data_IF_915538465206
#
_entry.id   IF_915538465206
#
_cell.length_a   1.000
_cell.length_b   1.000
_cell.length_c   1.000
_cell.angle_alpha   90.00
_cell.angle_beta   90.00
_cell.angle_gamma   90.00
#
_symmetry.space_group_name_H-M   'P 1'
#
loop_
_entity.id
_entity.type
_entity.pdbx_description
1 polymer ?
#
# COMPACT_ATOMS: atom_id res chain seq x y z
N UNK A 1 2.67 -9.77 -11.64
CA UNK A 1 2.10 -8.76 -10.48
C UNK A 1 3.10 -9.47 -9.28
N UNK A 2 3.37 -8.61 -8.47
CA UNK A 2 4.05 -8.99 -7.03
C UNK A 2 2.72 -7.72 -6.45
N UNK A 3 2.28 -8.89 -5.95
CA UNK A 3 0.52 -8.00 -5.07
C UNK A 3 1.95 -8.37 -3.73
N UNK A 4 2.50 -7.10 -3.57
CA UNK A 4 3.08 -6.32 -2.37
C UNK A 4 2.71 -6.63 -1.40
N UNK A 5 2.67 -8.06 -0.46
CA UNK A 5 1.79 -8.04 0.61
C UNK A 5 2.68 -7.83 1.98
N UNK A 6 2.95 -6.62 2.83
CA UNK A 6 3.45 -6.75 3.99
C UNK A 6 2.94 -6.46 5.02
N UNK A 7 3.07 -7.35 6.20
CA UNK A 7 2.59 -5.94 7.46
C UNK A 7 3.99 -5.10 7.97
N UNK A 8 4.29 -3.94 7.06
CA UNK A 8 5.05 -3.47 7.65
C UNK A 8 5.09 -2.73 9.20
N UNK A 9 6.35 -2.67 9.83
CA UNK A 9 6.27 -1.83 11.38
C UNK A 9 5.17 -0.42 11.15
N UNK A 10 4.54 -0.29 12.28
CA UNK A 10 3.98 0.97 12.35
C UNK A 10 4.92 2.06 11.79
N UNK A 11 5.85 2.35 12.22
CA UNK A 11 7.04 3.68 11.68
C UNK A 11 7.75 3.79 10.47
N UNK A 12 7.18 2.61 9.79
CA UNK A 12 7.57 2.13 8.41
C UNK A 12 6.66 2.20 7.12
N UNK A 13 5.33 2.52 7.67
CA UNK A 13 4.17 1.94 6.95
C UNK A 13 4.00 3.47 5.46
N UNK A 14 4.36 4.31 6.18
CA UNK A 14 4.21 5.61 4.56
C UNK A 14 5.16 5.18 3.57
N UNK A 15 6.37 5.08 4.36
CA UNK A 15 8.04 5.20 3.55
C UNK A 15 7.58 3.42 2.66
N UNK A 16 7.17 2.54 3.07
CA UNK A 16 6.87 1.36 2.70
C UNK A 16 5.54 1.76 1.17
N UNK A 17 4.33 2.29 1.52
CA UNK A 17 3.80 2.67 0.57
C UNK A 17 4.28 3.74 -0.75
N UNK A 18 5.36 4.78 -0.48
CA UNK A 18 6.08 5.46 -0.95
C UNK A 18 7.07 4.73 -1.92
N UNK A 19 7.61 3.73 -1.64
CA UNK A 19 8.39 2.45 -2.11
C UNK A 19 7.90 1.93 -3.28
N UNK A 20 6.57 1.31 -2.35
CA UNK A 20 6.19 0.26 -3.41
C UNK A 20 5.23 0.90 -4.43
N UNK A 21 5.13 2.08 -4.42
CA UNK A 21 4.39 3.07 -5.55
C UNK A 21 5.11 3.52 -6.89
N UNK A 22 6.73 4.15 -6.24
CA UNK A 22 7.86 4.10 -6.78
C UNK A 22 8.36 2.94 -7.65
N UNK A 23 8.50 1.79 -7.16
CA UNK A 23 8.89 0.57 -7.64
C UNK A 23 7.72 0.06 -8.47
N UNK A 24 6.91 0.30 -8.45
CA UNK A 24 5.71 -0.09 -9.77
C UNK A 24 5.47 1.32 -10.93
N UNK A 25 6.13 2.72 -10.66
CA UNK A 25 6.01 3.37 -11.55
C UNK A 25 7.61 3.13 -12.31
N UNK A 26 8.73 2.72 -11.76
CA UNK A 26 10.10 2.57 -12.00
C UNK A 26 10.06 1.27 -12.79
N UNK A 27 8.61 0.25 -13.13
CA UNK A 27 8.44 -0.59 -13.79
C UNK A 27 7.72 -0.60 -14.87
N UNK A 28 6.99 0.38 -14.98
CA UNK A 28 6.69 1.39 -16.25
C UNK A 28 4.61 1.06 -15.94
N UNK A 29 4.50 0.69 -14.42
CA UNK A 29 3.09 0.44 -14.08
C UNK A 29 2.43 1.72 -13.43
N UNK A 30 1.13 1.82 -13.20
CA UNK A 30 0.43 2.47 -12.46
C UNK A 30 0.05 2.07 -11.01
N UNK A 31 -0.08 2.82 -9.81
CA UNK A 31 -0.58 1.80 -8.78
C UNK A 31 -2.40 1.97 -8.75
N UNK A 32 -3.11 1.46 -8.67
CA UNK A 32 -4.67 1.01 -9.05
C UNK A 32 -5.44 1.40 -7.39
N UNK A 33 -4.80 0.57 -6.31
CA UNK A 33 -5.66 0.40 -5.54
C UNK A 33 -4.32 0.39 -3.76
N UNK A 34 -4.54 0.39 -2.91
CA UNK A 34 -3.79 0.10 -1.99
C UNK A 34 -4.89 -0.59 -0.97
N UNK A 35 -4.39 -2.13 -0.70
CA UNK A 35 -5.37 -2.79 -0.39
C UNK A 35 -4.65 -3.19 1.65
N UNK A 36 -5.29 -2.67 2.43
CA UNK A 36 -5.21 -2.78 4.11
C UNK A 36 -5.68 -3.17 4.97
N UNK A 37 -5.34 -4.32 5.80
CA UNK A 37 -5.59 -4.72 6.71
C UNK A 37 -6.28 -3.45 7.87
N UNK A 38 -7.56 -3.64 9.06
CA UNK A 38 -8.22 -3.22 9.72
C UNK A 38 -6.78 -2.34 10.57
N UNK A 39 -5.74 -2.97 10.88
CA UNK A 39 -4.72 -2.40 11.80
C UNK A 39 -3.94 -1.91 11.30
N UNK A 40 -3.64 -1.88 9.55
CA UNK A 40 -2.90 -0.87 9.04
C UNK A 40 -3.66 -0.11 8.66
N UNK A 41 -4.97 0.16 8.15
CA UNK A 41 -5.70 1.12 8.10
C UNK A 41 -5.49 2.12 9.46
N UNK A 42 -5.52 1.73 10.73
CA UNK A 42 -5.48 2.48 11.88
C UNK A 42 -4.35 3.09 11.98
N UNK A 43 -3.67 2.46 11.89
CA UNK A 43 -2.38 3.08 11.63
C UNK A 43 -1.97 3.58 10.51
N UNK A 44 -2.18 4.05 9.41
CA UNK A 44 -2.36 4.44 8.35
C UNK A 44 -2.77 5.67 8.95
N UNK A 45 -4.15 6.30 9.35
CA UNK A 45 -4.99 7.18 9.72
C UNK A 45 -4.11 7.86 10.86
N UNK A 46 -3.92 7.73 11.65
CA UNK A 46 -2.96 8.14 12.65
C UNK A 46 -1.81 8.61 11.87
N UNK A 47 -0.62 7.46 11.39
CA UNK A 47 0.19 8.23 10.56
C UNK A 47 -0.25 9.81 9.55
N UNK A 48 -0.83 9.50 8.94
CA UNK A 48 -1.62 10.12 7.85
C UNK A 48 -2.06 11.62 8.04
N UNK A 49 -2.65 12.05 9.63
CA UNK A 49 -3.30 12.92 10.33
C UNK A 49 -2.21 13.47 10.39
N UNK A 50 -0.90 12.89 11.38
CA UNK A 50 -0.21 13.26 12.31
C UNK A 50 1.16 14.31 10.88
N UNK A 51 1.40 13.36 9.67
CA UNK A 51 1.97 14.22 8.97
C UNK A 51 1.20 15.52 8.23
N UNK A 52 -0.19 15.99 7.99
CA UNK A 52 -1.16 16.80 7.58
C UNK A 52 -1.08 17.78 8.66
N UNK A 53 -0.40 17.47 9.59
CA UNK A 53 -1.21 18.15 11.22
C UNK A 53 -2.59 18.39 10.98
N UNK A 54 -3.88 17.58 10.96
CA UNK A 54 -5.03 17.92 11.31
C UNK A 54 -5.31 16.07 11.91
N UNK A 55 -6.44 16.46 12.43
CA UNK A 55 -7.38 15.69 13.14
C UNK A 55 -7.56 14.08 12.61
N UNK A 56 -7.08 12.84 13.34
CA UNK A 56 -7.80 11.85 12.75
C UNK A 56 -8.90 11.97 12.28
N UNK A 57 -8.89 11.27 11.17
CA UNK A 57 -10.34 10.74 10.22
C UNK A 57 -10.13 10.07 9.19
N UNK A 58 -10.97 9.56 8.59
CA UNK A 58 -10.73 8.17 7.92
C UNK A 58 -10.39 8.87 6.74
N UNK A 59 -9.37 8.18 6.28
CA UNK A 59 -8.75 8.23 4.83
C UNK A 59 -9.62 7.28 3.69
N UNK A 60 -10.04 7.57 3.05
CA UNK A 60 -10.22 6.75 1.40
C UNK A 60 -9.00 6.85 0.67
N UNK A 61 -8.45 8.04 0.64
CA UNK A 61 -7.13 7.84 -0.75
C UNK A 61 -5.83 8.04 0.29
N UNK A 62 -4.97 8.02 -0.85
CA UNK A 62 -3.13 8.14 -0.31
C UNK A 62 -2.72 8.66 -1.78
N UNK A 63 -2.58 10.04 -2.14
CA UNK A 63 -1.50 10.44 -2.98
C UNK A 63 -2.65 9.92 -4.32
N UNK A 64 -3.99 10.43 -4.16
CA UNK A 64 -4.99 9.93 -5.11
C UNK A 64 -5.08 8.33 -5.45
N UNK A 65 -4.62 7.49 -4.97
CA UNK A 65 -4.65 6.08 -4.78
C UNK A 65 -5.70 5.69 -3.82
N UNK A 66 -7.18 5.37 -4.78
CA UNK A 66 -7.72 4.74 -3.47
C UNK A 66 -7.10 3.76 -2.57
N UNK A 67 -7.81 3.76 -1.31
CA UNK A 67 -7.42 3.22 -0.07
C UNK A 67 -8.62 2.23 0.14
N UNK A 68 -8.33 0.60 0.02
CA UNK A 68 -9.49 -0.66 0.11
C UNK A 68 -9.39 -1.07 1.83
N UNK A 69 -10.09 -1.46 2.56
CA UNK A 69 -9.69 -2.30 3.54
C UNK A 69 -10.22 -3.11 3.57
N UNK A 70 -9.38 -4.42 3.42
CA UNK A 70 -9.95 -5.77 4.07
C UNK A 70 -9.80 -6.36 4.80
N UNK A 71 -10.86 -6.76 5.75
CA UNK A 71 -11.00 -7.04 7.28
C UNK A 71 -10.39 -8.72 7.42
N UNK A 72 -10.32 -9.08 6.19
CA UNK A 72 -9.42 -10.61 6.34
C UNK A 72 -7.80 -10.29 6.07
N UNK A 73 -7.10 -9.63 6.12
CA UNK A 73 -6.17 -9.03 6.09
C UNK A 73 -5.00 -8.67 6.84
N UNK A 74 -5.90 -8.33 8.37
CA UNK A 74 -5.54 -7.91 9.48
C UNK A 74 -4.52 -6.67 9.30
N UNK A 75 -2.82 -6.88 9.39
CA UNK A 75 -1.59 -6.01 9.80
C UNK A 75 -1.17 -5.78 8.47
N UNK A 76 -1.52 -6.55 7.43
CA UNK A 76 -1.06 -6.65 5.60
C UNK A 76 -1.01 -5.27 5.43
N UNK A 77 -0.21 -5.22 3.93
CA UNK A 77 -0.54 -4.02 3.36
C UNK A 77 -0.21 -4.48 1.79
N UNK A 78 -0.99 -3.96 1.16
CA UNK A 78 -0.90 -4.49 0.06
C UNK A 78 -1.23 -3.06 -1.72
N UNK A 79 0.30 -2.49 -2.49
CA UNK A 79 -0.07 -1.96 -3.67
C UNK A 79 -0.52 -2.62 -4.56
N UNK A 80 -1.35 -2.73 -5.37
CA UNK A 80 -2.08 -3.10 -6.60
C UNK A 80 -2.16 -2.14 -7.51
N UNK A 81 -1.31 -3.46 -8.49
CA UNK A 81 -1.09 -1.93 -9.64
C UNK A 81 -2.26 -2.06 -10.92
N UNK A 82 -2.54 -1.23 -11.57
CA UNK A 82 -3.61 -1.25 -13.13
C UNK A 82 -2.73 -2.53 -13.45
N UNK A 83 -4.22 -3.15 -14.22
CA UNK A 83 -4.23 -4.43 -15.01
C UNK A 83 -3.32 -4.19 -16.30
N UNK A 84 -2.06 -4.45 -16.73
CA UNK A 84 -1.77 -4.51 -18.04
C UNK A 84 -2.15 -5.95 -18.93
N UNK A 85 -2.38 -5.66 -19.69
CA UNK A 85 -2.81 -6.81 -20.96
C UNK A 85 -2.12 -7.61 -21.64
N UNK A 86 -0.26 -7.13 -21.60
CA UNK A 86 0.71 -7.25 -22.13
C UNK A 86 1.85 -8.01 -20.99
N UNK A 87 1.65 -7.72 -19.99
CA UNK A 87 2.72 -8.58 -18.88
C UNK A 87 2.73 -10.11 -18.90
N UNK A 88 3.96 -10.00 -19.26
CA UNK A 88 4.25 -12.05 -20.08
C UNK A 88 5.37 -12.79 -18.97
N UNK A 89 5.63 -12.27 -17.53
CA UNK A 89 6.07 -13.08 -16.57
C UNK A 89 6.17 -12.85 -15.01
N UNK A 90 5.68 -13.60 -14.21
CA UNK A 90 5.48 -13.14 -12.87
C UNK A 90 6.65 -14.19 -11.95
N UNK A 91 6.87 -13.33 -10.74
CA UNK A 91 7.31 -14.03 -9.82
C UNK A 91 7.11 -13.03 -8.14
N UNK A 92 6.65 -13.50 -6.96
CA UNK A 92 6.76 -13.27 -6.05
C UNK A 92 7.95 -12.40 -5.49
N UNK A 93 7.80 -11.13 -4.76
CA UNK A 93 8.64 -11.08 -4.48
C UNK A 93 8.55 -11.73 -2.78
N UNK A 94 9.97 -12.02 -1.87
CA UNK A 94 9.91 -12.01 -0.63
C UNK A 94 11.17 -11.06 -0.59
N UNK A 95 11.35 -10.56 0.87
CA UNK A 95 12.16 -9.93 1.41
C UNK A 95 13.32 -10.93 2.11
N UNK A 96 14.48 -11.60 1.96
CA UNK A 96 15.32 -12.05 2.84
C UNK A 96 15.04 -12.38 4.52
N UNK A 97 14.90 -12.82 4.90
CA UNK A 97 14.94 -13.23 6.52
C UNK A 97 16.09 -12.86 7.40
#
# INVERSE_FOLDING_TARGET
MTILQHAPQPDDLLDFLSQSVRQLADGGLEARFIIMGPRSYTTFCKKLAAELKRGTGDFETWNHIPVVVDPFRDAEVCVVPKPDRTASSWQPFRIPQ
#
